data_IF_508235089226
#
_entry.id   IF_508235089226
#
_cell.length_a   1.000
_cell.length_b   1.000
_cell.length_c   1.000
_cell.angle_alpha   90.00
_cell.angle_beta   90.00
_cell.angle_gamma   90.00
#
_symmetry.space_group_name_H-M   'P 1'
#
loop_
_entity.id
_entity.type
_entity.pdbx_description
1 polymer ?
#
# COMPACT_ATOMS: atom_id res chain seq x y z
N UNK A 1 15.68 -11.33 34.47
CA UNK A 1 14.74 -10.05 33.88
C UNK A 1 13.37 -10.91 32.70
N UNK A 2 12.41 -11.28 33.15
CA UNK A 2 11.63 -12.60 32.71
C UNK A 2 12.01 -12.39 31.01
N UNK A 3 11.38 -12.95 30.44
CA UNK A 3 11.62 -13.70 28.95
C UNK A 3 10.27 -12.76 28.52
N UNK A 4 8.84 -13.14 29.30
CA UNK A 4 7.60 -12.41 29.15
C UNK A 4 7.75 -10.85 28.96
N UNK A 5 8.52 -9.94 29.56
CA UNK A 5 9.03 -8.22 29.06
C UNK A 5 9.58 -8.08 27.82
N UNK A 6 10.43 -9.04 27.88
CA UNK A 6 11.22 -8.90 26.40
C UNK A 6 10.04 -8.98 25.34
N UNK A 7 8.86 -10.04 25.51
CA UNK A 7 8.00 -10.01 24.29
C UNK A 7 7.09 -8.96 24.37
N UNK A 8 6.50 -8.11 25.49
CA UNK A 8 5.85 -6.73 25.61
C UNK A 8 6.55 -5.70 24.66
N UNK A 9 7.76 -5.48 25.38
CA UNK A 9 8.81 -4.54 24.75
C UNK A 9 8.91 -4.78 23.07
N UNK A 10 9.23 -6.02 22.44
CA UNK A 10 9.35 -6.06 21.46
C UNK A 10 8.00 -5.72 20.54
N UNK A 11 6.86 -6.02 20.86
CA UNK A 11 4.96 -5.74 20.44
C UNK A 11 5.33 -4.44 20.95
N UNK A 12 5.50 -3.46 21.63
CA UNK A 12 4.68 -2.12 21.49
C UNK A 12 5.92 -1.34 20.24
N UNK A 13 6.97 -1.52 20.28
CA UNK A 13 8.08 -1.37 19.57
C UNK A 13 7.76 -1.33 18.14
N UNK A 14 7.24 -2.62 17.79
CA UNK A 14 6.18 -3.13 16.03
C UNK A 14 4.99 -2.28 15.88
N UNK A 15 4.31 -2.26 17.23
CA UNK A 15 3.23 -1.06 16.72
C UNK A 15 3.41 0.33 16.36
N UNK A 16 4.11 0.87 17.25
CA UNK A 16 4.85 2.09 16.92
C UNK A 16 5.49 2.37 15.61
N UNK A 17 6.56 1.54 15.24
CA UNK A 17 6.91 1.49 13.82
C UNK A 17 5.55 1.21 12.90
N UNK A 18 5.19 0.70 12.93
CA UNK A 18 3.26 0.14 11.99
C UNK A 18 2.81 1.56 12.28
N UNK A 19 2.38 1.87 13.11
CA UNK A 19 1.85 3.53 13.38
C UNK A 19 2.55 4.36 12.63
N UNK A 20 3.70 4.85 12.65
CA UNK A 20 5.18 5.76 11.72
C UNK A 20 5.01 5.33 10.65
N UNK A 21 4.75 3.75 9.72
CA UNK A 21 4.57 3.82 8.98
C UNK A 21 3.52 4.38 7.99
N UNK A 22 2.21 3.81 8.71
CA UNK A 22 1.20 4.28 7.89
C UNK A 22 0.98 5.76 8.16
N UNK A 23 1.51 6.64 9.33
CA UNK A 23 1.27 8.16 9.29
C UNK A 23 2.35 8.72 7.77
N UNK A 24 3.49 8.37 8.02
CA UNK A 24 4.27 8.59 6.65
C UNK A 24 3.97 8.04 5.11
N UNK A 25 3.17 6.91 5.54
CA UNK A 25 2.58 6.38 3.91
C UNK A 25 0.73 7.35 3.69
N UNK A 26 0.75 7.52 4.72
CA UNK A 26 -0.63 8.51 4.33
C UNK A 26 -0.53 9.60 3.93
N UNK A 27 0.33 10.44 4.60
CA UNK A 27 0.84 11.75 3.82
C UNK A 27 1.91 12.05 2.55
N UNK A 28 2.14 10.58 2.49
CA UNK A 28 2.98 10.59 0.97
C UNK A 28 1.60 10.27 -0.33
N UNK A 29 0.97 9.51 0.37
CA UNK A 29 -0.88 8.77 -0.60
C UNK A 29 -1.21 10.28 -1.02
N UNK A 30 -1.63 11.29 0.28
CA UNK A 30 -2.11 12.41 -0.11
C UNK A 30 -1.60 13.33 -0.93
N UNK A 31 0.17 13.44 -0.72
CA UNK A 31 0.46 14.65 -1.37
C UNK A 31 0.30 13.96 -3.19
N UNK A 32 0.91 12.54 -3.68
CA UNK A 32 1.33 12.22 -4.60
C UNK A 32 -0.10 11.64 -5.58
N UNK A 33 -0.94 11.09 -4.38
CA UNK A 33 -2.52 11.05 -5.16
C UNK A 33 -2.41 9.52 -5.53
N UNK A 34 -0.75 8.38 -5.56
CA UNK A 34 -0.44 7.05 -6.02
C UNK A 34 -0.84 6.16 -5.36
N UNK A 35 -1.70 6.20 -3.91
CA UNK A 35 -1.96 5.28 -3.30
C UNK A 35 -0.16 4.75 -2.57
N UNK A 36 -0.83 4.89 -1.10
CA UNK A 36 0.68 4.83 0.22
C UNK A 36 1.45 3.79 -0.24
N UNK A 37 1.18 2.51 -1.24
CA UNK A 37 1.73 1.20 -1.25
C UNK A 37 3.11 0.94 -1.64
N UNK A 38 3.08 1.84 -2.54
CA UNK A 38 4.72 2.25 -3.24
C UNK A 38 5.86 2.44 -2.07
N UNK A 39 5.34 3.35 -0.73
CA UNK A 39 6.02 3.70 0.65
C UNK A 39 5.81 2.57 1.31
N UNK A 40 4.03 1.75 1.73
CA UNK A 40 4.05 0.88 3.04
C UNK A 40 4.89 -0.10 3.04
N UNK A 41 4.74 -0.96 1.33
CA UNK A 41 5.36 -2.75 1.05
C UNK A 41 7.30 -2.63 1.77
N UNK A 42 7.53 -1.65 1.02
CA UNK A 42 9.02 -1.51 1.12
C UNK A 42 9.47 -1.03 2.41
N UNK A 43 8.42 -0.52 3.10
CA UNK A 43 8.83 0.16 4.82
C UNK A 43 8.52 -1.42 5.65
N UNK A 44 7.45 -1.77 5.16
CA UNK A 44 7.27 -2.73 6.06
C UNK A 44 8.11 -4.00 6.04
N UNK A 45 8.97 -4.05 4.92
CA UNK A 45 9.84 -5.39 4.35
C UNK A 45 10.98 -4.87 5.44
N UNK A 46 11.44 -3.84 5.07
CA UNK A 46 12.77 -3.04 5.94
C UNK A 46 12.73 -2.86 7.23
N UNK A 47 11.70 -2.68 7.53
CA UNK A 47 11.57 -1.93 9.13
C UNK A 47 11.37 -3.43 9.73
N UNK A 48 9.97 -3.94 9.48
CA UNK A 48 9.34 -4.30 10.22
C UNK A 48 9.83 -6.28 10.21
N UNK A 49 10.70 -6.59 8.74
CA UNK A 49 10.66 -8.01 7.86
C UNK A 49 10.04 -8.87 7.92
N UNK A 50 8.91 -8.34 7.72
CA UNK A 50 7.54 -9.51 7.03
C UNK A 50 7.49 -9.68 6.16
N UNK A 51 7.02 -11.03 5.76
CA UNK A 51 6.84 -11.30 4.29
C UNK A 51 6.40 -10.41 3.28
N UNK A 52 6.42 -10.59 1.79
CA UNK A 52 6.06 -9.62 1.47
C UNK A 52 4.43 -9.71 1.05
N UNK A 53 4.00 -10.51 1.23
CA UNK A 53 2.54 -10.99 0.33
C UNK A 53 1.91 -10.44 1.96
N UNK A 54 2.35 -10.36 3.52
CA UNK A 54 1.53 -9.88 4.13
C UNK A 54 2.47 -8.59 3.95
N UNK A 55 3.41 -7.92 4.15
CA UNK A 55 2.95 -6.51 3.79
C UNK A 55 2.10 -6.12 2.70
N UNK A 56 2.03 -6.30 1.49
CA UNK A 56 1.01 -6.08 0.24
C UNK A 56 -0.13 -6.32 0.47
N UNK A 57 -0.83 -7.21 1.26
CA UNK A 57 -1.80 -7.44 1.68
C UNK A 57 -2.51 -6.37 2.98
N UNK A 58 -1.32 -6.09 3.89
CA UNK A 58 -1.78 -5.03 4.84
C UNK A 58 -1.78 -3.08 4.47
N UNK A 59 -1.01 -3.60 3.09
CA UNK A 59 -1.40 -2.31 2.63
C UNK A 59 -2.15 -1.57 1.62
N UNK A 60 -2.72 -2.95 1.11
CA UNK A 60 -4.49 -2.90 0.28
C UNK A 60 -5.28 -2.84 1.49
N UNK A 61 -4.94 -3.39 2.58
CA UNK A 61 -6.02 -3.07 4.07
C UNK A 61 -6.24 -1.44 4.12
N UNK A 62 -5.08 -1.20 4.13
CA UNK A 62 -4.90 0.26 4.47
C UNK A 62 -5.26 1.20 3.51
N UNK A 63 -4.84 1.07 2.23
CA UNK A 63 -5.44 1.51 1.27
C UNK A 63 -7.13 2.09 0.97
N UNK A 64 -7.94 1.15 1.69
CA UNK A 64 -9.53 0.90 1.69
C UNK A 64 -9.88 2.19 2.42
N UNK A 65 -9.68 2.83 3.68
CA UNK A 65 -9.79 3.71 4.54
C UNK A 65 -9.20 5.23 3.94
N UNK A 66 -8.11 5.14 3.23
CA UNK A 66 -7.93 6.41 2.31
C UNK A 66 -8.84 6.63 1.13
N UNK A 67 -8.52 5.52 0.85
CA UNK A 67 -9.86 5.66 -0.80
C UNK A 67 -10.75 6.35 -0.41
N UNK A 68 -11.85 6.08 0.82
CA UNK A 68 -12.97 6.13 0.79
C UNK A 68 -13.27 8.08 1.54
N UNK A 69 -11.70 8.17 2.11
CA UNK A 69 -11.70 9.63 2.76
C UNK A 69 -11.35 10.04 1.50
N UNK A 70 -10.87 10.24 0.49
CA UNK A 70 -10.37 10.63 -0.72
C UNK A 70 -11.44 10.64 -1.45
N UNK A 71 -11.95 9.85 -1.63
CA UNK A 71 -13.46 9.63 -2.38
C UNK A 71 -14.68 10.61 -1.67
N UNK A 72 -14.51 10.61 -0.57
CA UNK A 72 -15.38 11.93 0.17
C UNK A 72 -14.62 13.22 0.08
N UNK A 73 -13.80 13.72 -0.20
CA UNK A 73 -13.70 14.58 -0.23
C UNK A 73 -13.27 15.28 -1.57
N UNK A 74 -13.37 14.51 -3.06
CA UNK A 74 -13.48 14.45 -3.89
C UNK A 74 -14.74 15.30 -4.43
N UNK A 75 -15.94 14.31 -3.82
CA UNK A 75 -17.55 14.18 -3.63
C UNK A 75 -17.86 14.97 -3.20
N UNK A 76 -17.55 16.20 -1.76
CA UNK A 76 -17.50 17.19 -1.78
C UNK A 76 -17.30 18.82 -2.54
N UNK A 77 -15.96 18.33 -3.24
CA UNK A 77 -15.53 19.39 -3.97
C UNK A 77 -16.14 19.25 -5.46
N UNK A 78 -17.58 18.46 -5.56
CA UNK A 78 -18.24 18.55 -6.79
C UNK A 78 -17.51 18.33 -8.32
N UNK A 79 -16.28 17.51 -7.68
CA UNK A 79 -15.07 16.93 -9.27
C UNK A 79 -15.50 15.64 -9.48
N UNK A 80 -16.46 14.73 -9.22
CA UNK A 80 -16.80 13.56 -9.04
C UNK A 80 -17.89 13.26 -10.41
N UNK A 81 -17.41 12.96 -11.85
CA UNK A 81 -18.14 12.57 -12.36
C UNK A 81 -18.56 10.97 -12.48
N UNK A 82 -20.01 10.90 -11.83
CA UNK A 82 -20.08 9.64 -11.18
C UNK A 82 -20.16 8.17 -12.33
N UNK A 83 -20.76 8.96 -13.64
CA UNK A 83 -20.52 8.28 -15.01
C UNK A 83 -19.40 7.72 -14.95
N UNK A 84 -18.03 8.40 -15.06
CA UNK A 84 -16.86 8.19 -15.33
C UNK A 84 -16.51 6.79 -13.96
N UNK A 85 -16.69 7.25 -12.79
CA UNK A 85 -16.83 6.17 -12.00
C UNK A 85 -17.16 4.81 -12.17
N UNK A 86 -18.49 4.51 -12.43
CA UNK A 86 -19.17 3.85 -12.56
C UNK A 86 -18.52 2.93 -13.97
N UNK A 87 -17.84 3.55 -14.69
CA UNK A 87 -17.27 3.07 -15.88
C UNK A 87 -15.95 2.31 -15.90
N UNK A 88 -15.58 2.98 -14.59
CA UNK A 88 -13.79 2.00 -14.49
C UNK A 88 -13.92 1.55 -13.63
N UNK A 89 -15.19 1.70 -12.54
CA UNK A 89 -15.38 0.63 -11.66
C UNK A 89 -15.15 -1.11 -11.88
N UNK A 90 -16.14 -1.70 -12.52
CA UNK A 90 -15.79 -3.44 -13.13
C UNK A 90 -14.52 -3.46 -13.61
N UNK A 91 -14.09 -2.44 -14.56
CA UNK A 91 -12.34 -3.05 -14.88
C UNK A 91 -11.81 -2.68 -13.95
N UNK A 92 -11.60 -2.08 -12.55
CA UNK A 92 -10.83 -1.81 -10.76
C UNK A 92 -11.24 -3.00 -10.09
N UNK A 93 -12.10 -3.64 -10.35
CA UNK A 93 -12.76 -4.51 -9.69
C UNK A 93 -11.86 -5.71 -10.57
N UNK A 94 -12.18 -6.05 -11.34
CA UNK A 94 -11.70 -6.99 -12.35
C UNK A 94 -9.96 -7.54 -12.23
N UNK A 95 -9.67 -5.96 -12.55
CA UNK A 95 -8.27 -6.28 -12.23
C UNK A 95 -7.35 -6.13 -10.95
N UNK A 96 -8.10 -5.94 -9.83
CA UNK A 96 -8.07 -6.09 -8.69
C UNK A 96 -8.18 -7.57 -8.05
N UNK A 97 -9.01 -8.11 -8.78
CA UNK A 97 -9.58 -9.81 -8.27
C UNK A 97 -8.49 -10.38 -9.43
N UNK A 98 -8.12 -10.11 -10.32
CA UNK A 98 -7.23 -10.78 -11.17
C UNK A 98 -5.84 -10.52 -10.66
N UNK A 99 -5.42 -9.01 -10.03
CA UNK A 99 -4.19 -9.38 -9.65
C UNK A 99 -3.73 -10.19 -8.69
N UNK A 100 -4.88 -9.93 -7.16
CA UNK A 100 -4.93 -11.10 -6.34
C UNK A 100 -4.63 -12.03 -6.36
N UNK A 101 -5.75 -12.95 -6.91
CA UNK A 101 -5.58 -13.93 -7.82
C UNK A 101 -4.38 -14.78 -8.50
N UNK A 102 -3.37 -13.99 -9.25
CA UNK A 102 -2.46 -14.17 -9.75
C UNK A 102 -1.26 -14.07 -8.92
N UNK A 103 -1.03 -13.34 -7.51
CA UNK A 103 -0.32 -13.23 -6.32
C UNK A 103 -0.31 -14.69 -5.87
N UNK A 104 -1.48 -14.96 -5.83
CA UNK A 104 -1.19 -16.49 -5.14
C UNK A 104 -0.17 -17.72 -5.68
N UNK A 105 -0.30 -17.08 -7.03
CA UNK A 105 0.83 -18.57 -7.84
C UNK A 105 1.96 -17.88 -7.89
N UNK A 106 2.54 -17.14 -7.31
CA UNK A 106 3.88 -16.43 -7.27
C UNK A 106 4.58 -16.67 -6.12
N UNK A 107 5.96 -17.32 -6.04
CA UNK A 107 6.64 -17.16 -5.20
C UNK A 107 6.87 -15.86 -4.73
N UNK A 108 7.77 -15.73 -3.38
CA UNK A 108 7.85 -14.99 -2.70
C UNK A 108 8.86 -13.84 -3.35
N UNK A 109 9.99 -15.00 -4.04
CA UNK A 109 11.10 -13.93 -4.38
C UNK A 109 10.51 -13.72 -5.35
N UNK A 110 9.79 -13.94 -6.29
CA UNK A 110 9.09 -13.40 -7.68
C UNK A 110 8.57 -12.63 -7.48
N UNK A 111 7.52 -12.73 -6.49
CA UNK A 111 6.79 -11.10 -6.18
C UNK A 111 7.74 -10.08 -5.50
N UNK A 112 8.82 -10.07 -4.58
CA UNK A 112 9.73 -9.22 -4.48
C UNK A 112 10.50 -9.18 -5.62
N UNK A 113 10.83 -9.56 -6.66
CA UNK A 113 11.56 -9.33 -7.96
C UNK A 113 10.85 -8.12 -8.64
N UNK A 114 9.12 -9.03 -8.76
CA UNK A 114 8.21 -8.13 -9.93
C UNK A 114 8.18 -6.54 -9.21
N UNK A 115 7.78 -6.70 -8.09
CA UNK A 115 7.82 -5.44 -7.14
C UNK A 115 8.92 -4.46 -7.38
N UNK A 116 10.16 -5.11 -7.26
CA UNK A 116 11.23 -4.25 -7.24
C UNK A 116 11.64 -3.66 -8.53
N UNK A 117 10.81 -4.21 -9.72
CA UNK A 117 11.45 -3.81 -11.04
C UNK A 117 9.95 -2.72 -11.40
N UNK A 118 8.96 -2.79 -10.68
CA UNK A 118 8.02 -2.14 -10.60
C UNK A 118 8.16 -0.90 -10.34
N UNK A 119 9.11 -1.01 -8.76
CA UNK A 119 9.05 0.81 -8.33
C UNK A 119 10.45 1.46 -9.00
N UNK A 120 11.29 0.46 -9.79
CA UNK A 120 11.87 1.03 -10.61
C UNK A 120 11.88 2.04 -11.94
N UNK A 121 10.78 1.29 -12.12
CA UNK A 121 10.01 1.74 -13.26
C UNK A 121 9.13 3.11 -13.09
N UNK A 122 8.93 3.10 -11.81
CA UNK A 122 8.33 4.31 -11.42
C UNK A 122 9.07 5.36 -11.13
N UNK A 123 10.06 4.97 -10.59
CA UNK A 123 11.41 5.83 -10.03
C UNK A 123 11.60 6.28 -11.65
N UNK A 124 11.92 5.58 -12.73
CA UNK A 124 12.55 6.35 -13.97
C UNK A 124 11.47 6.75 -14.35
N UNK A 125 10.28 6.72 -14.60
CA UNK A 125 8.93 7.50 -14.66
C UNK A 125 9.02 9.04 -14.64
N UNK A 126 9.09 8.89 -12.83
CA UNK A 126 9.12 10.27 -12.31
C UNK A 126 10.49 10.94 -12.56
N UNK A 127 10.82 10.10 -12.98
CA UNK A 127 12.69 11.37 -13.05
C UNK A 127 12.64 11.69 -14.65
N UNK A 128 12.06 10.94 -15.54
CA UNK A 128 12.07 11.20 -17.30
C UNK A 128 10.59 12.03 -17.69
N UNK A 129 9.55 11.58 -16.97
CA UNK A 129 8.37 11.97 -17.22
C UNK A 129 7.83 13.20 -16.38
N UNK A 130 9.10 14.51 -16.47
CA UNK A 130 8.66 15.97 -15.85
C UNK A 130 7.81 17.07 -17.18
#
# INVERSE_FOLDING_TARGET
MSAAAQWGIKQGMFYLYACLIGLASGLTSGLFGVGGGIVMVPAMMFLLKTDIKTAIGTSLAVIIPTAVMGALKHHQLSHVSWRMALAIMPMALAGGFCGAWLTRYLSSTDLKRAFGVFLVLVGARLLFLK
#
